data_IF_435143921824
#
_entry.id   IF_435143921824
#
_cell.length_a   1.000
_cell.length_b   1.000
_cell.length_c   1.000
_cell.angle_alpha   90.00
_cell.angle_beta   90.00
_cell.angle_gamma   90.00
#
_symmetry.space_group_name_H-M   'P 1'
#
loop_
_entity.id
_entity.type
_entity.pdbx_description
1 polymer ?
#
# COMPACT_ATOMS: atom_id res chain seq x y z
N UNK A 1 13.96 18.13 5.46
CA UNK A 1 14.48 17.59 4.28
C UNK A 1 16.01 17.91 4.31
N UNK A 2 17.06 17.02 4.32
CA UNK A 2 19.22 17.42 4.05
C UNK A 2 19.05 16.41 2.45
N UNK A 3 20.38 17.31 2.33
CA UNK A 3 20.69 16.57 0.57
C UNK A 3 21.12 15.76 1.17
N UNK A 4 21.95 15.16 2.12
CA UNK A 4 21.98 13.92 2.27
C UNK A 4 21.42 12.46 1.81
N UNK A 5 20.11 13.41 2.45
CA UNK A 5 18.77 12.25 2.64
C UNK A 5 18.24 12.11 1.01
N UNK A 6 18.74 13.25 0.26
CA UNK A 6 18.20 13.27 -1.46
C UNK A 6 19.00 12.39 -2.01
N UNK A 7 20.35 12.50 -1.87
CA UNK A 7 21.72 12.01 -2.44
C UNK A 7 21.83 10.64 -1.79
N UNK A 8 21.34 9.80 -1.17
CA UNK A 8 21.02 8.45 -0.88
C UNK A 8 20.46 8.26 -1.72
N UNK A 9 19.21 8.46 -2.32
CA UNK A 9 18.69 7.94 -3.90
C UNK A 9 17.84 6.48 -3.31
N UNK A 10 17.06 6.88 -1.84
CA UNK A 10 16.33 5.56 -1.51
C UNK A 10 15.08 5.74 -1.91
N UNK A 11 14.35 4.56 -2.46
CA UNK A 11 12.91 4.93 -3.26
C UNK A 11 12.09 5.46 -2.41
N UNK A 12 12.22 5.02 -1.35
CA UNK A 12 11.18 6.37 -0.01
C UNK A 12 11.03 8.02 -0.44
N UNK A 13 12.77 8.24 -0.64
CA UNK A 13 12.49 9.82 -1.05
C UNK A 13 12.40 10.21 -1.96
N UNK A 14 12.79 9.25 -3.49
CA UNK A 14 12.78 10.14 -4.36
C UNK A 14 11.11 9.64 -4.50
N UNK A 15 10.49 8.80 -4.43
CA UNK A 15 8.91 8.48 -4.86
C UNK A 15 8.32 9.81 -4.23
N UNK A 16 8.50 9.82 -2.95
CA UNK A 16 8.01 11.01 -2.03
C UNK A 16 8.20 12.72 -2.77
N UNK A 17 9.54 12.71 -3.48
CA UNK A 17 9.69 14.25 -4.05
C UNK A 17 8.72 14.04 -5.37
N UNK A 18 8.41 13.00 -6.08
CA UNK A 18 7.63 12.76 -6.98
C UNK A 18 6.47 12.92 -6.45
N UNK A 19 5.93 12.66 -6.06
CA UNK A 19 4.56 12.58 -5.01
C UNK A 19 4.00 14.57 -4.83
N UNK A 20 5.25 14.75 -4.33
CA UNK A 20 4.62 16.21 -3.91
C UNK A 20 5.08 17.16 -5.15
N UNK A 21 5.73 16.77 -5.93
CA UNK A 21 6.04 17.67 -7.28
C UNK A 21 4.43 17.61 -8.02
N UNK A 22 4.31 16.08 -8.29
CA UNK A 22 3.20 15.85 -9.53
C UNK A 22 1.52 15.38 -8.35
N UNK A 23 1.70 15.35 -7.31
CA UNK A 23 0.72 14.87 -6.55
C UNK A 23 -0.27 16.26 -6.50
N UNK A 24 -1.82 15.75 -6.19
CA UNK A 24 -2.95 16.68 -5.54
C UNK A 24 -2.64 17.24 -3.73
N UNK A 25 -3.19 17.65 -3.27
CA UNK A 25 -3.25 18.21 -1.97
C UNK A 25 -4.46 17.67 -1.86
N UNK A 26 -4.39 16.57 -0.62
CA UNK A 26 -5.39 16.21 0.47
C UNK A 26 -5.81 17.24 1.01
N UNK A 27 -7.74 17.12 0.70
CA UNK A 27 -8.50 18.12 1.54
C UNK A 27 -8.29 18.23 3.04
N UNK A 28 -7.97 16.83 3.66
CA UNK A 28 -7.48 16.93 5.01
C UNK A 28 -6.55 15.61 5.08
N UNK A 29 -5.70 16.58 5.60
CA UNK A 29 -3.93 15.61 5.89
C UNK A 29 -4.62 14.16 6.74
N UNK A 30 -3.70 13.16 6.32
CA UNK A 30 -4.25 12.06 6.57
C UNK A 30 -3.86 12.04 7.99
N UNK A 31 -4.19 10.71 9.05
CA UNK A 31 -4.27 11.09 10.71
C UNK A 31 -2.49 10.77 10.70
N UNK A 32 -1.66 9.78 9.76
CA UNK A 32 -0.29 9.59 10.59
C UNK A 32 -0.35 11.22 10.39
N UNK A 33 0.46 12.08 9.47
CA UNK A 33 0.23 13.64 9.13
C UNK A 33 0.01 14.31 10.01
N UNK A 34 -1.39 14.15 10.67
CA UNK A 34 -2.04 15.02 11.88
C UNK A 34 -1.63 14.89 13.09
N UNK A 35 -1.21 13.33 14.06
CA UNK A 35 -0.94 12.59 14.59
C UNK A 35 0.61 13.22 15.08
N UNK A 36 1.73 13.33 13.69
CA UNK A 36 3.18 12.90 13.68
C UNK A 36 3.61 14.38 14.48
N UNK A 37 4.92 14.33 15.12
CA UNK A 37 5.42 15.69 16.06
C UNK A 37 6.51 15.16 15.61
N UNK A 38 7.44 15.95 14.70
CA UNK A 38 6.43 16.90 13.81
C UNK A 38 5.93 16.46 12.55
N UNK A 39 4.39 16.95 12.46
CA UNK A 39 3.85 16.33 11.53
C UNK A 39 4.17 16.41 10.25
N UNK A 40 3.46 17.72 9.66
CA UNK A 40 3.94 17.78 7.86
C UNK A 40 5.37 17.94 7.89
N UNK A 41 5.95 16.93 7.90
CA UNK A 41 7.56 17.15 7.12
C UNK A 41 8.15 15.95 6.70
N UNK A 42 8.82 15.60 5.44
CA UNK A 42 9.20 17.22 5.42
C UNK A 42 8.68 18.27 4.65
N UNK A 43 7.59 17.87 4.04
CA UNK A 43 6.65 18.81 3.32
C UNK A 43 5.91 19.20 3.85
N UNK A 44 5.15 20.96 3.55
CA UNK A 44 4.26 21.20 4.16
C UNK A 44 3.25 20.98 3.99
N UNK A 45 2.75 20.04 2.80
CA UNK A 45 1.56 19.74 3.03
C UNK A 45 1.31 17.95 2.54
N UNK A 46 -0.02 17.20 2.63
CA UNK A 46 0.04 15.92 2.38
C UNK A 46 -0.85 15.85 1.28
N UNK A 47 0.16 15.54 0.08
CA UNK A 47 -0.03 15.63 -0.87
C UNK A 47 -0.01 14.05 -1.63
N UNK A 48 -0.93 13.43 -2.82
CA UNK A 48 -0.59 12.22 -2.69
C UNK A 48 -1.07 12.43 -4.36
N UNK A 49 -0.98 10.74 -5.09
CA UNK A 49 -0.74 10.86 -6.64
C UNK A 49 -1.27 9.61 -6.65
N UNK A 50 -2.50 9.37 -7.00
CA UNK A 50 -3.56 8.50 -7.07
C UNK A 50 -2.96 7.53 -8.42
N UNK A 51 -3.29 6.44 -8.44
CA UNK A 51 -2.28 5.41 -9.14
C UNK A 51 -1.18 4.86 -9.19
N UNK A 52 -0.98 5.65 -8.38
CA UNK A 52 1.02 5.25 -7.81
C UNK A 52 1.02 5.29 -6.57
N UNK A 53 2.06 4.54 -6.39
CA UNK A 53 3.22 4.10 -5.38
C UNK A 53 2.08 3.85 -4.20
N UNK A 54 1.40 3.04 -3.98
CA UNK A 54 -0.22 3.01 -3.22
C UNK A 54 -1.02 3.99 -2.99
N UNK A 55 -0.77 5.13 -3.89
CA UNK A 55 -2.17 6.13 -3.52
C UNK A 55 -1.12 6.62 -1.93
N UNK A 56 -0.33 6.45 -1.05
CA UNK A 56 -0.36 7.24 -0.28
C UNK A 56 0.39 8.53 -0.06
N UNK A 57 0.37 9.37 1.02
CA UNK A 57 0.68 10.32 0.54
C UNK A 57 2.58 10.90 0.71
N UNK A 58 3.01 11.58 0.02
CA UNK A 58 4.37 11.71 0.32
C UNK A 58 5.14 11.81 1.51
N UNK A 59 4.44 12.51 2.96
CA UNK A 59 5.21 12.23 3.97
C UNK A 59 4.76 11.06 4.75
N UNK A 60 4.23 9.96 4.31
CA UNK A 60 4.13 8.90 4.72
C UNK A 60 5.07 8.02 4.34
N UNK A 61 5.53 8.37 2.76
CA UNK A 61 5.99 7.66 1.64
C UNK A 61 7.20 8.25 2.04
N UNK A 62 7.88 9.39 2.62
CA UNK A 62 9.35 9.64 2.97
C UNK A 62 9.39 9.34 4.54
N UNK A 63 9.10 8.75 5.26
CA UNK A 63 9.44 7.92 6.05
C UNK A 63 9.17 6.34 6.50
N UNK A 64 8.98 6.29 4.93
CA UNK A 64 8.86 4.78 4.76
C UNK A 64 7.62 3.77 5.15
N UNK A 65 6.53 5.14 6.11
CA UNK A 65 4.87 4.42 6.10
C UNK A 65 3.93 4.41 5.74
N UNK A 66 4.01 4.23 4.38
CA UNK A 66 2.91 4.29 2.99
C UNK A 66 1.83 3.18 3.62
N UNK A 67 2.14 2.29 4.18
CA UNK A 67 0.93 1.17 4.51
C UNK A 67 0.21 2.04 5.62
N UNK A 68 0.92 2.91 6.48
CA UNK A 68 0.08 3.48 8.23
C UNK A 68 -0.77 5.01 7.36
N UNK A 69 -0.47 5.27 5.97
CA UNK A 69 -1.19 6.15 5.04
C UNK A 69 -3.18 5.93 5.61
N UNK A 70 -3.61 6.85 6.00
CA UNK A 70 -4.95 6.76 5.82
C UNK A 70 -5.93 7.13 5.30
N UNK A 71 -4.98 8.08 3.90
CA UNK A 71 -5.49 8.02 2.70
C UNK A 71 -4.30 7.75 2.03
N UNK A 72 -5.04 6.38 1.06
CA UNK A 72 -4.51 5.76 -0.01
C UNK A 72 -5.05 5.50 -1.11
N UNK A 73 -4.55 4.51 -1.85
CA UNK A 73 -5.57 3.75 -3.04
C UNK A 73 -6.08 2.77 -2.11
N UNK A 74 -7.41 2.54 -2.40
CA UNK A 74 -8.16 1.28 -2.13
C UNK A 74 -7.85 -0.10 -2.92
N UNK A 75 -6.95 -0.88 -2.37
CA UNK A 75 -7.45 -2.70 -2.82
C UNK A 75 -9.17 -2.35 -3.14
N UNK A 76 -9.41 -2.38 -4.03
CA UNK A 76 -11.09 -2.90 -4.47
C UNK A 76 -11.00 -4.40 -3.99
N UNK A 77 -12.28 -3.77 -2.54
CA UNK A 77 -12.04 -5.58 -2.05
C UNK A 77 -13.30 -6.16 -3.10
N UNK A 78 -12.74 -7.42 -3.89
CA UNK A 78 -13.64 -7.52 -5.01
C UNK A 78 -14.41 -8.54 -4.24
N UNK A 79 -16.03 -8.37 -4.13
CA UNK A 79 -17.02 -8.87 -3.43
C UNK A 79 -17.27 -10.25 -4.31
N UNK A 80 -16.19 -11.44 -3.91
CA UNK A 80 -16.31 -12.67 -4.14
C UNK A 80 -18.16 -13.21 -3.64
N UNK A 81 -19.13 -12.70 -4.40
CA UNK A 81 -20.36 -13.60 -4.11
C UNK A 81 -20.05 -14.94 -4.12
N UNK A 82 -19.95 -15.98 -3.05
CA UNK A 82 -20.09 -17.21 -2.77
C UNK A 82 -21.79 -17.72 -2.99
N UNK A 83 -21.86 -18.29 -3.82
CA UNK A 83 -23.43 -18.49 -4.20
C UNK A 83 -23.16 -20.29 -3.81
N UNK A 84 -23.62 -19.91 -2.37
CA UNK A 84 -24.19 -21.08 -1.48
C UNK A 84 -24.75 -22.00 -2.04
N UNK A 85 -24.58 -22.60 -3.48
CA UNK A 85 -25.59 -23.81 -4.15
C UNK A 85 -25.48 -25.37 -2.84
N UNK A 86 -26.87 -24.70 -2.23
CA UNK A 86 -27.52 -25.39 -1.23
C UNK A 86 -28.44 -26.92 -1.90
N UNK A 87 -27.57 -27.96 -2.85
CA UNK A 87 -27.73 -29.13 -2.58
C UNK A 87 -27.92 -29.64 -1.66
N UNK A 88 -29.51 -30.11 -0.88
CA UNK A 88 -29.65 -30.76 0.01
C UNK A 88 -29.63 -32.36 -0.55
N UNK A 89 -28.30 -32.80 -0.09
CA UNK A 89 -28.72 -34.16 -0.07
C UNK A 89 -27.81 -35.29 1.26
N UNK A 90 -28.57 -35.51 2.16
CA UNK A 90 -28.06 -36.02 3.49
C UNK A 90 -27.72 -37.53 3.31
N UNK A 91 -26.09 -37.63 3.75
CA UNK A 91 -25.91 -38.85 5.34
C UNK A 91 -24.48 -39.33 5.65
N UNK A 92 -23.97 -39.24 6.51
CA UNK A 92 -22.50 -39.98 7.16
C UNK A 92 -22.08 -39.28 8.13
N UNK A 93 -21.77 -40.17 9.12
CA UNK A 93 -21.50 -39.42 10.70
C UNK A 93 -19.84 -39.50 10.54
N UNK A 94 -19.74 -38.32 11.98
CA UNK A 94 -18.63 -37.78 12.10
C UNK A 94 -17.34 -38.24 12.75
N UNK A 95 -15.83 -38.20 12.72
CA UNK A 95 -14.97 -38.29 13.02
C UNK A 95 -13.87 -37.26 13.66
N UNK A 96 -13.39 -37.03 14.84
CA UNK A 96 -13.15 -36.03 15.28
C UNK A 96 -11.63 -35.44 14.86
N UNK A 97 -11.51 -34.72 14.32
CA UNK A 97 -10.03 -33.53 15.10
C UNK A 97 -8.59 -34.11 14.95
N UNK A 98 -7.85 -33.63 14.45
CA UNK A 98 -6.45 -32.50 14.48
C UNK A 98 -5.17 -32.61 13.74
N UNK A 99 -5.09 -31.29 13.44
CA UNK A 99 -3.92 -30.91 12.62
C UNK A 99 -2.35 -31.58 12.37
N UNK A 100 -1.94 -31.13 11.56
CA UNK A 100 -1.04 -30.23 11.76
C UNK A 100 -0.36 -28.96 10.53
N UNK A 101 0.18 -27.96 10.89
CA UNK A 101 1.26 -27.14 9.98
C UNK A 101 1.68 -27.15 8.42
N UNK A 102 1.12 -26.03 8.15
CA UNK A 102 2.05 -25.85 6.77
C UNK A 102 2.73 -24.13 7.08
N UNK A 103 3.43 -23.48 7.16
CA UNK A 103 4.51 -22.57 6.56
C UNK A 103 4.03 -22.62 4.96
N UNK A 104 3.76 -21.48 4.71
CA UNK A 104 3.81 -20.97 3.14
C UNK A 104 4.24 -19.64 3.20
N UNK A 105 5.57 -19.38 2.55
CA UNK A 105 6.48 -18.73 2.21
C UNK A 105 5.96 -18.00 1.33
N UNK A 106 5.40 -16.57 1.20
CA UNK A 106 4.75 -15.79 -0.47
C UNK A 106 5.99 -15.48 -0.85
N UNK A 107 6.86 -15.99 -1.61
CA UNK A 107 7.73 -15.13 -2.51
C UNK A 107 7.13 -14.60 -3.77
N UNK A 108 7.33 -13.35 -3.38
CA UNK A 108 6.89 -12.01 -4.10
C UNK A 108 7.55 -12.56 -5.54
N UNK A 109 6.76 -12.97 -6.70
CA UNK A 109 7.01 -13.09 -7.74
C UNK A 109 6.99 -11.13 -8.34
N UNK A 110 7.95 -10.63 -7.95
CA UNK A 110 8.12 -9.41 -9.23
C UNK A 110 8.20 -9.81 -10.89
N UNK A 111 6.81 -9.33 -11.31
CA UNK A 111 6.96 -9.16 -12.84
C UNK A 111 8.17 -7.89 -13.06
N UNK A 112 8.84 -8.03 -14.06
CA UNK A 112 9.99 -7.20 -14.91
C UNK A 112 8.99 -6.23 -15.77
N UNK A 113 9.12 -5.40 -15.56
CA UNK A 113 8.89 -4.09 -16.09
C UNK A 113 9.48 -4.26 -17.73
N UNK A 114 8.61 -4.18 -19.14
CA UNK A 114 9.33 -4.39 -20.39
C UNK A 114 10.06 -2.89 -20.59
N UNK A 115 10.97 -3.21 -21.40
CA UNK A 115 11.42 -1.97 -21.69
C UNK A 115 11.02 -0.96 -22.76
N UNK A 116 11.13 0.37 -21.95
CA UNK A 116 11.07 1.70 -23.40
C UNK A 116 12.28 1.67 -24.82
N UNK A 117 11.51 1.47 -25.63
CA UNK A 117 12.04 1.18 -27.19
C UNK A 117 12.11 2.99 -27.16
N UNK A 118 12.57 3.57 -27.62
CA UNK A 118 12.93 5.06 -27.65
C UNK A 118 13.19 4.69 -29.14
N UNK A 119 12.69 5.11 -30.48
CA UNK A 119 12.78 6.03 -31.99
C UNK A 119 13.75 6.67 -32.08
#
# INVERSE_FOLDING_TARGET
>A
MTELQVRSHRPSYINAILIQSRGRTEPHACLACRSAHPGLQPFPECRRLPGHFGGACGNCKWRDHAIRCSVRDGEGVEVIEIVDDDDDEEDGPQRRMRGPSEQQLLTAGSTPAAPIILD
#
